data_IF_309217410220
#
_entry.id   IF_309217410220
#
_cell.length_a   1.000
_cell.length_b   1.000
_cell.length_c   1.000
_cell.angle_alpha   90.00
_cell.angle_beta   90.00
_cell.angle_gamma   90.00
#
_symmetry.space_group_name_H-M   'P 1'
#
loop_
_entity.id
_entity.type
_entity.pdbx_description
1 polymer ?
#
# COMPACT_ATOMS: atom_id res chain seq x y z
N UNK A 1 4.12 8.07 -1.64
CA UNK A 1 5.38 7.58 -0.79
C UNK A 1 4.60 6.56 -0.15
N UNK A 2 3.88 7.16 1.12
CA UNK A 2 2.90 6.06 2.32
C UNK A 2 2.52 4.59 1.57
N UNK A 3 1.70 4.99 0.43
CA UNK A 3 1.30 3.91 -0.03
C UNK A 3 2.17 2.49 -0.29
N UNK A 4 3.07 2.80 -0.99
CA UNK A 4 4.26 2.12 -1.63
C UNK A 4 5.06 1.42 0.17
N UNK A 5 5.37 2.44 0.74
CA UNK A 5 5.89 1.99 2.49
C UNK A 5 4.53 1.04 3.01
N UNK A 6 3.07 1.31 3.03
CA UNK A 6 1.95 0.19 3.57
C UNK A 6 2.57 -1.14 2.81
N UNK A 7 2.37 -0.91 1.28
CA UNK A 7 2.58 -2.23 0.83
C UNK A 7 3.36 -3.10 1.44
N UNK A 8 4.88 -2.78 1.24
CA UNK A 8 6.01 -3.62 1.14
C UNK A 8 5.63 -3.88 3.04
N UNK A 9 5.52 -3.08 3.99
CA UNK A 9 5.21 -3.18 5.24
C UNK A 9 4.39 -4.29 5.27
N UNK A 10 3.18 -4.32 4.79
CA UNK A 10 1.87 -5.77 4.48
C UNK A 10 2.93 -7.02 4.86
N UNK A 11 3.75 -7.13 3.98
CA UNK A 11 4.74 -8.89 3.86
C UNK A 11 5.10 -9.17 4.67
N UNK A 12 6.19 -8.59 5.38
CA UNK A 12 6.48 -9.27 7.01
C UNK A 12 5.55 -10.39 7.73
N UNK A 13 4.30 -8.99 8.48
CA UNK A 13 3.31 -9.54 9.03
C UNK A 13 2.48 -10.97 8.46
N UNK A 14 2.49 -10.62 7.01
CA UNK A 14 1.77 -11.99 6.34
C UNK A 14 2.99 -12.74 6.64
N UNK A 15 4.17 -12.99 6.29
CA UNK A 15 4.64 -14.13 6.20
C UNK A 15 4.99 -14.56 7.77
N UNK A 16 4.73 -13.67 8.88
CA UNK A 16 5.37 -14.14 10.15
C UNK A 16 3.74 -14.72 10.48
N UNK A 17 2.70 -14.56 10.04
CA UNK A 17 1.33 -15.03 10.57
C UNK A 17 1.40 -17.02 9.57
N UNK A 18 1.88 -16.17 8.59
CA UNK A 18 1.87 -17.68 7.24
C UNK A 18 3.01 -19.28 7.85
N UNK A 19 3.99 -18.33 8.28
CA UNK A 19 5.29 -19.15 8.06
C UNK A 19 5.78 -19.83 9.77
N UNK A 20 4.79 -19.03 10.48
CA UNK A 20 5.31 -19.07 11.76
C UNK A 20 5.40 -20.81 12.59
N UNK A 21 4.29 -21.31 12.08
CA UNK A 21 4.19 -22.51 12.73
C UNK A 21 4.77 -23.20 11.60
N UNK A 22 5.66 -23.42 10.75
CA UNK A 22 6.33 -24.19 10.20
C UNK A 22 7.60 -24.27 11.09
N UNK A 23 7.73 -22.61 11.02
CA UNK A 23 9.70 -22.25 11.71
C UNK A 23 9.61 -22.68 13.14
N UNK A 24 8.15 -22.89 13.98
CA UNK A 24 8.21 -23.44 15.45
C UNK A 24 8.42 -24.96 15.09
N UNK A 25 7.40 -25.62 14.48
CA UNK A 25 7.70 -26.95 14.20
C UNK A 25 8.87 -27.60 13.74
N UNK A 26 9.28 -27.16 12.71
CA UNK A 26 10.83 -27.84 12.15
C UNK A 26 11.85 -26.76 12.15
N UNK A 27 12.15 -25.77 12.38
CA UNK A 27 13.49 -25.31 12.55
C UNK A 27 13.89 -25.38 14.34
N UNK A 28 12.79 -24.57 14.93
CA UNK A 28 12.98 -24.81 16.22
C UNK A 28 12.98 -25.99 16.95
N UNK A 29 11.57 -26.50 16.39
CA UNK A 29 11.62 -28.20 16.99
C UNK A 29 11.53 -27.97 18.87
N UNK A 30 10.74 -27.41 19.30
CA UNK A 30 10.53 -27.31 21.02
C UNK A 30 9.50 -28.17 20.98
N UNK A 31 9.42 -29.24 22.62
CA UNK A 31 9.10 -30.39 22.73
C UNK A 31 7.93 -30.05 22.73
N UNK A 32 6.74 -29.08 22.74
CA UNK A 32 5.42 -28.59 22.66
C UNK A 32 5.39 -27.63 21.69
N UNK A 33 5.23 -28.01 20.08
CA UNK A 33 5.38 -26.61 19.61
C UNK A 33 3.95 -26.29 19.20
N UNK A 34 3.12 -26.77 19.64
CA UNK A 34 1.35 -25.90 20.02
C UNK A 34 1.48 -25.22 20.70
N UNK A 35 1.93 -25.50 22.10
CA UNK A 35 2.27 -24.15 23.26
C UNK A 35 3.04 -23.39 23.11
N UNK A 36 4.38 -23.57 22.31
CA UNK A 36 5.33 -22.73 21.78
C UNK A 36 4.65 -21.70 21.03
N UNK A 37 4.19 -22.20 19.60
CA UNK A 37 3.46 -21.38 18.94
C UNK A 37 2.37 -20.38 19.25
N UNK A 38 1.38 -20.90 20.46
CA UNK A 38 0.73 -19.97 21.16
C UNK A 38 1.43 -19.25 22.13
N UNK A 39 2.07 -19.40 22.56
CA UNK A 39 3.17 -18.17 23.30
C UNK A 39 4.40 -17.14 22.62
N UNK A 40 4.37 -18.15 21.54
CA UNK A 40 5.48 -17.16 20.12
C UNK A 40 4.01 -15.78 19.50
N UNK A 41 2.81 -16.33 19.22
CA UNK A 41 2.04 -15.24 18.71
C UNK A 41 1.47 -14.67 19.85
N UNK A 42 1.34 -15.20 20.93
CA UNK A 42 0.89 -14.33 22.05
C UNK A 42 1.61 -13.06 22.51
N UNK A 43 3.19 -13.34 22.41
CA UNK A 43 4.22 -12.53 22.71
C UNK A 43 4.55 -11.21 21.70
N UNK A 44 3.76 -11.83 19.81
CA UNK A 44 4.00 -11.08 19.14
C UNK A 44 2.78 -9.87 19.62
N UNK A 45 1.83 -10.20 19.44
CA UNK A 45 0.64 -9.64 19.23
C UNK A 45 0.42 -8.84 21.26
N UNK A 46 0.95 -9.25 22.08
CA UNK A 46 0.49 -8.40 23.03
C UNK A 46 2.08 -7.62 23.09
N UNK A 47 3.55 -7.83 22.70
CA UNK A 47 4.33 -6.94 22.57
C UNK A 47 3.88 -5.45 21.35
N UNK A 48 2.57 -5.48 20.49
CA UNK A 48 2.43 -4.43 19.31
C UNK A 48 1.51 -3.48 20.42
N UNK A 49 0.85 -4.20 21.55
CA UNK A 49 0.15 -3.65 22.47
C UNK A 49 0.89 -2.16 23.06
N UNK A 50 1.59 -3.45 24.23
CA UNK A 50 1.97 -3.07 25.38
C UNK A 50 3.38 -2.20 25.24
N UNK A 51 3.89 -2.17 24.01
CA UNK A 51 4.73 -0.82 23.34
C UNK A 51 4.71 0.16 23.25
N UNK A 52 3.40 0.43 22.29
CA UNK A 52 2.14 1.21 22.19
C UNK A 52 2.49 2.89 22.51
N UNK A 53 2.52 2.60 23.99
CA UNK A 53 2.61 4.30 24.76
C UNK A 53 3.97 4.65 24.43
N UNK A 54 5.35 3.53 24.73
CA UNK A 54 6.57 3.90 24.38
C UNK A 54 6.71 4.62 23.32
N UNK A 55 6.38 4.00 21.80
CA UNK A 55 6.42 4.71 20.40
C UNK A 55 5.27 5.96 20.33
N UNK A 56 4.24 5.59 21.17
CA UNK A 56 3.88 7.49 21.21
C UNK A 56 4.75 8.30 21.75
N UNK A 57 5.21 8.15 22.78
CA UNK A 57 5.92 9.11 23.49
C UNK A 57 7.73 9.15 22.22
N UNK A 58 8.14 8.09 21.66
CA UNK A 58 8.87 8.28 20.46
C UNK A 58 8.52 9.40 19.61
N UNK A 59 7.56 9.26 19.25
CA UNK A 59 6.96 10.07 17.90
C UNK A 59 6.40 11.50 18.30
N UNK A 60 6.51 11.73 19.47
CA UNK A 60 6.04 13.00 20.06
C UNK A 60 7.49 13.97 19.97
N UNK A 61 8.33 13.00 20.40
CA UNK A 61 9.89 13.66 20.86
C UNK A 61 10.93 13.82 19.52
N UNK A 62 10.65 12.45 18.79
CA UNK A 62 11.49 12.68 17.28
C UNK A 62 10.98 12.92 15.96
N UNK A 63 9.57 12.92 16.29
CA UNK A 63 8.68 13.24 15.03
C UNK A 63 8.16 11.62 14.48
N UNK A 64 6.95 11.53 13.66
CA UNK A 64 6.34 10.50 13.13
C UNK A 64 7.55 9.52 12.49
N UNK A 65 7.73 10.48 11.35
CA UNK A 65 9.17 10.42 10.30
C UNK A 65 9.94 9.24 11.45
N UNK A 66 10.76 9.14 12.29
CA UNK A 66 11.93 9.32 12.29
C UNK A 66 10.93 8.27 13.33
N UNK A 67 10.54 8.34 14.21
CA UNK A 67 9.96 6.89 14.77
C UNK A 67 9.55 5.69 13.70
N UNK A 68 9.00 5.97 12.90
CA UNK A 68 8.95 5.20 11.57
C UNK A 68 9.99 4.51 11.23
N UNK A 69 11.37 5.49 10.88
CA UNK A 69 12.32 4.59 10.57
C UNK A 69 12.86 3.88 12.03
N UNK A 70 13.04 4.02 12.67
CA UNK A 70 13.31 3.17 14.26
C UNK A 70 12.79 2.34 14.31
N UNK A 71 11.41 2.02 14.40
CA UNK A 71 10.91 0.94 14.16
C UNK A 71 10.69 -0.21 13.12
N UNK A 72 11.13 0.68 11.56
CA UNK A 72 11.49 -0.20 10.87
C UNK A 72 13.10 -0.95 11.18
N UNK A 73 14.21 -0.31 11.11
CA UNK A 73 15.52 -0.48 11.92
C UNK A 73 15.16 -1.97 12.78
N UNK A 74 14.58 -1.68 14.04
CA UNK A 74 14.30 -2.60 15.04
C UNK A 74 13.51 -4.15 14.16
N UNK A 75 12.31 -3.84 13.53
CA UNK A 75 11.85 -4.58 12.94
C UNK A 75 12.84 -5.71 11.78
N UNK A 76 13.53 -4.82 10.92
CA UNK A 76 14.21 -5.34 10.35
C UNK A 76 15.50 -6.03 10.46
N UNK A 77 16.07 -5.64 11.77
CA UNK A 77 16.94 -6.37 12.41
C UNK A 77 16.58 -7.57 13.13
N UNK A 78 15.91 -7.09 13.63
CA UNK A 78 14.36 -8.58 14.68
C UNK A 78 14.45 -9.43 13.96
N UNK A 79 14.09 -9.27 12.44
CA UNK A 79 13.71 -10.48 11.19
C UNK A 79 15.06 -10.92 10.97
N UNK A 80 15.65 -10.29 10.44
CA UNK A 80 17.13 -11.20 10.22
C UNK A 80 18.03 -11.54 10.85
N UNK A 81 18.06 -11.64 11.73
CA UNK A 81 18.50 -12.23 13.62
C UNK A 81 17.45 -13.43 13.72
N UNK A 82 16.71 -13.73 12.92
CA UNK A 82 16.02 -14.90 13.30
C UNK A 82 16.50 -15.84 12.39
N UNK A 83 17.53 -15.56 11.71
CA UNK A 83 17.94 -16.64 10.34
C UNK A 83 19.13 -17.82 11.77
N UNK A 84 19.28 -17.19 12.50
CA UNK A 84 20.62 -17.57 13.84
C UNK A 84 20.31 -18.69 14.72
N UNK A 85 18.48 -18.33 14.75
CA UNK A 85 17.87 -19.38 15.71
C UNK A 85 17.77 -20.88 15.04
N UNK A 86 18.09 -21.69 16.46
CA UNK A 86 18.54 -23.23 16.46
C UNK A 86 17.71 -23.63 16.57
N UNK A 87 17.75 -25.12 16.74
CA UNK A 87 16.49 -26.26 17.52
C UNK A 87 17.17 -25.86 19.22
N UNK A 88 15.49 -26.11 19.55
CA UNK A 88 15.23 -26.03 21.32
C UNK A 88 15.35 -24.69 21.82
N UNK A 89 15.78 -23.41 20.70
CA UNK A 89 16.20 -21.70 21.21
C UNK A 89 14.44 -21.02 21.15
N UNK A 90 13.62 -21.79 21.59
CA UNK A 90 12.39 -21.04 22.00
C UNK A 90 12.39 -19.26 22.44
N UNK A 91 13.39 -19.64 23.84
CA UNK A 91 13.60 -17.60 24.04
C UNK A 91 13.74 -17.20 23.51
N UNK A 92 14.83 -17.55 22.87
CA UNK A 92 15.36 -16.58 21.88
C UNK A 92 14.48 -16.15 20.40
N UNK A 93 13.41 -16.75 19.98
CA UNK A 93 12.55 -16.63 19.31
C UNK A 93 11.76 -15.56 19.39
N UNK A 94 11.10 -16.12 20.85
CA UNK A 94 10.33 -15.24 21.71
C UNK A 94 10.66 -13.90 21.81
N UNK A 95 11.85 -13.67 21.85
CA UNK A 95 12.50 -12.38 22.12
C UNK A 95 12.61 -11.61 20.98
N UNK A 96 13.07 -12.43 19.87
CA UNK A 96 13.04 -11.40 19.15
C UNK A 96 11.51 -11.48 18.12
N UNK A 97 10.83 -11.97 18.19
CA UNK A 97 9.27 -11.86 18.08
C UNK A 97 8.57 -11.04 19.00
N UNK A 98 9.03 -10.54 20.27
CA UNK A 98 8.67 -9.20 20.95
C UNK A 98 9.11 -7.82 20.27
N UNK A 99 10.36 -8.24 19.63
CA UNK A 99 11.09 -7.03 19.76
C UNK A 99 10.40 -6.60 17.87
N UNK A 100 9.96 -7.80 16.77
CA UNK A 100 9.38 -7.58 15.53
C UNK A 100 7.99 -6.96 15.90
N UNK A 101 6.76 -7.39 17.08
CA UNK A 101 5.94 -6.72 17.64
C UNK A 101 6.04 -5.75 18.06
N UNK A 102 6.88 -4.84 18.50
CA UNK A 102 6.92 -3.94 18.95
C UNK A 102 6.85 -2.68 17.95
N UNK A 103 7.84 -3.44 16.65
CA UNK A 103 8.20 -2.74 15.64
C UNK A 103 6.50 -2.32 15.11
N UNK A 104 5.77 -3.91 14.62
CA UNK A 104 4.38 -4.13 14.37
C UNK A 104 3.02 -3.01 15.01
N UNK A 105 3.50 -2.86 16.16
CA UNK A 105 2.84 -2.07 16.92
C UNK A 105 2.97 -0.48 16.55
N UNK A 106 4.31 -0.20 16.35
CA UNK A 106 4.54 1.52 15.95
C UNK A 106 3.86 1.67 14.55
N UNK A 107 3.96 0.62 13.69
CA UNK A 107 3.37 0.71 12.24
C UNK A 107 2.18 0.73 12.43
N UNK A 108 1.53 -0.08 13.22
CA UNK A 108 -0.25 0.01 13.54
C UNK A 108 -0.81 1.85 13.83
N UNK A 109 -0.34 2.38 14.56
CA UNK A 109 -0.43 3.68 15.09
C UNK A 109 0.27 5.00 14.01
N UNK A 110 1.44 4.78 13.95
CA UNK A 110 2.09 5.95 13.15
C UNK A 110 1.94 5.69 11.78
N UNK A 111 1.46 4.92 11.18
CA UNK A 111 0.94 4.54 9.52
C UNK A 111 -0.58 5.48 9.49
N UNK A 112 -1.47 5.20 10.38
CA UNK A 112 -2.81 6.07 10.43
C UNK A 112 -2.00 7.51 10.59
N UNK A 113 -1.40 8.02 11.76
CA UNK A 113 -1.36 9.32 12.10
C UNK A 113 -0.19 9.93 11.12
N UNK A 114 0.31 9.45 10.06
CA UNK A 114 1.16 10.06 8.89
C UNK A 114 0.02 9.94 7.58
N UNK A 115 -1.12 9.12 7.35
CA UNK A 115 -2.17 9.39 6.58
C UNK A 115 -3.02 10.44 6.50
N UNK A 116 -3.44 10.55 7.98
CA UNK A 116 -3.86 11.79 8.00
C UNK A 116 -3.17 13.49 7.72
N UNK A 117 -2.10 13.04 7.74
CA UNK A 117 -1.09 14.40 7.74
C UNK A 117 -0.85 14.70 6.02
N UNK A 118 -1.41 13.28 5.18
CA UNK A 118 -1.86 13.42 3.90
C UNK A 118 -3.32 13.81 3.31
N UNK A 119 -4.15 13.45 4.23
CA UNK A 119 -5.20 13.73 3.80
C UNK A 119 -5.39 15.63 4.20
N UNK A 120 -4.26 16.05 5.12
CA UNK A 120 -4.27 17.43 5.43
C UNK A 120 -3.62 18.16 4.19
N UNK A 121 -2.90 17.67 4.03
CA UNK A 121 -2.39 17.79 2.67
C UNK A 121 -2.81 18.17 1.32
N UNK A 122 -3.97 17.31 1.43
CA UNK A 122 -5.06 17.03 0.13
C UNK A 122 -6.09 18.30 0.41
N UNK A 123 -6.32 18.28 1.26
CA UNK A 123 -7.18 19.64 2.01
C UNK A 123 -7.00 20.79 1.63
N UNK A 124 -5.51 20.97 2.07
CA UNK A 124 -4.92 22.18 1.86
C UNK A 124 -4.86 22.59 -0.06
N UNK A 125 -5.08 21.54 -0.63
CA UNK A 125 -4.87 21.82 -2.27
C UNK A 125 -6.30 22.11 -2.31
N UNK A 126 -7.85 20.78 -2.34
CA UNK A 126 -8.65 20.84 -2.46
C UNK A 126 -9.45 21.38 -1.94
N UNK A 127 -9.45 22.06 -0.73
CA UNK A 127 -10.95 22.45 0.22
C UNK A 127 -11.68 21.21 0.79
N UNK A 128 -11.32 20.07 0.47
CA UNK A 128 -11.91 18.74 0.54
C UNK A 128 -11.93 18.01 1.28
N UNK A 129 -12.05 17.37 2.72
CA UNK A 129 -11.86 16.52 3.35
C UNK A 129 -11.95 14.64 2.70
N UNK A 130 -11.43 13.98 2.13
CA UNK A 130 -11.14 13.31 1.20
C UNK A 130 -10.82 12.02 2.02
N UNK A 131 -11.13 12.08 3.33
CA UNK A 131 -10.86 11.14 4.03
C UNK A 131 -11.45 9.16 3.81
N UNK A 132 -12.74 9.15 3.53
CA UNK A 132 -13.34 8.12 2.61
C UNK A 132 -12.26 7.42 2.16
N UNK A 133 -12.11 8.32 0.92
CA UNK A 133 -11.51 7.69 -0.54
C UNK A 133 -9.73 7.36 0.08
N UNK A 134 -8.76 8.05 0.51
CA UNK A 134 -7.64 7.55 1.51
C UNK A 134 -7.74 6.63 2.24
N UNK A 135 -9.10 6.10 2.92
CA UNK A 135 -8.71 5.37 3.72
C UNK A 135 -9.48 3.98 2.69
N UNK A 136 -10.25 4.11 2.16
CA UNK A 136 -10.91 3.06 0.95
C UNK A 136 -9.28 2.74 0.12
N UNK A 137 -8.83 3.12 -0.27
CA UNK A 137 -7.22 3.21 -0.85
C UNK A 137 -6.52 2.26 -0.33
N UNK A 138 -6.35 2.76 0.85
CA UNK A 138 -5.36 2.04 1.69
C UNK A 138 -5.40 0.94 2.45
N UNK A 139 -7.35 0.69 2.50
CA UNK A 139 -7.61 -0.84 3.15
C UNK A 139 -7.53 -1.97 2.30
N UNK A 140 -7.89 -1.45 0.76
CA UNK A 140 -7.73 -2.48 -0.21
C UNK A 140 -6.41 -2.66 -1.00
N UNK A 141 -5.22 -2.31 -1.23
CA UNK A 141 -4.11 -1.65 -1.89
C UNK A 141 -3.35 -2.68 -1.32
N UNK A 142 -2.95 -2.79 0.03
CA UNK A 142 -2.38 -3.72 0.53
C UNK A 142 -2.44 -5.36 0.68
N UNK A 143 -3.78 -5.70 0.29
CA UNK A 143 -4.55 -7.33 0.00
C UNK A 143 -3.85 -7.77 -1.14
N UNK A 144 -3.49 -7.33 -2.40
CA UNK A 144 -3.09 -7.31 -3.61
C UNK A 144 -1.20 -8.08 -3.50
N UNK A 145 -0.69 -7.61 -2.21
CA UNK A 145 0.53 -8.03 -2.08
C UNK A 145 0.57 -8.87 -0.55
N UNK A 146 -0.54 -8.65 0.11
CA UNK A 146 -0.88 -9.78 1.31
C UNK A 146 -0.80 -11.08 0.77
N UNK A 147 -1.74 -11.36 -0.55
CA UNK A 147 -2.31 -12.59 -1.07
C UNK A 147 -1.12 -12.75 -1.75
N UNK A 148 -0.31 -12.94 -2.03
CA UNK A 148 1.38 -13.46 -2.54
C UNK A 148 1.99 -13.84 -1.76
N UNK A 149 2.05 -12.93 -0.41
CA UNK A 149 2.88 -12.78 1.01
C UNK A 149 2.38 -14.27 1.32
N UNK A 150 1.21 -14.74 1.14
CA UNK A 150 0.52 -15.66 2.03
C UNK A 150 0.76 -16.85 1.07
N UNK A 151 0.02 -17.03 0.17
CA UNK A 151 0.28 -17.56 -0.94
C UNK A 151 1.44 -18.83 -1.57
N UNK A 152 2.59 -17.61 -2.23
CA UNK A 152 3.74 -18.37 -2.54
C UNK A 152 4.20 -18.91 -1.46
N UNK A 153 4.94 -18.56 -0.56
CA UNK A 153 5.61 -19.59 0.69
C UNK A 153 5.51 -20.95 0.99
N UNK A 154 3.65 -20.78 1.14
CA UNK A 154 3.59 -22.59 1.06
C UNK A 154 3.53 -23.04 -0.35
N UNK A 155 3.59 -22.67 -1.26
CA UNK A 155 3.68 -23.37 -2.33
C UNK A 155 5.08 -23.69 -3.06
N UNK A 156 6.01 -23.06 -2.62
CA UNK A 156 7.39 -23.02 -2.79
C UNK A 156 7.79 -24.08 -1.62
N UNK A 157 7.21 -24.18 -0.44
CA UNK A 157 7.56 -25.76 0.43
C UNK A 157 7.01 -26.46 -0.33
N UNK A 158 5.50 -26.70 -0.84
CA UNK A 158 5.38 -28.26 -1.57
C UNK A 158 6.08 -28.43 -2.62
N UNK A 159 6.50 -27.59 -3.30
CA UNK A 159 7.71 -28.11 -4.63
C UNK A 159 9.14 -27.91 -3.73
N UNK A 160 9.08 -28.04 -3.05
CA UNK A 160 10.61 -28.03 -2.73
C UNK A 160 10.61 -29.66 -1.92
N UNK A 161 8.95 -30.07 -1.63
CA UNK A 161 9.11 -31.55 -0.98
C UNK A 161 8.65 -31.36 -0.02
N UNK A 162 8.42 -30.44 0.50
CA UNK A 162 7.57 -30.45 1.65
C UNK A 162 6.48 -31.63 2.13
N UNK A 163 6.34 -32.16 3.55
CA UNK A 163 5.38 -33.38 4.13
C UNK A 163 5.55 -32.57 5.21
N UNK A 164 3.78 -32.67 5.47
CA UNK A 164 3.51 -32.78 7.20
C UNK A 164 4.32 -33.79 8.36
N UNK A 165 3.97 -33.22 9.38
CA UNK A 165 4.55 -34.44 10.29
C UNK A 165 5.86 -34.89 10.32
N UNK A 166 6.85 -34.80 9.44
CA UNK A 166 8.07 -35.59 9.11
C UNK A 166 9.25 -34.89 9.42
N UNK A 167 10.23 -35.36 9.81
CA UNK A 167 11.54 -34.62 9.48
C UNK A 167 11.49 -33.83 7.89
N UNK A 168 11.80 -32.72 8.04
CA UNK A 168 12.07 -32.50 6.67
C UNK A 168 13.28 -31.85 6.11
N UNK A 169 13.70 -32.31 4.71
CA UNK A 169 15.15 -32.11 4.31
C UNK A 169 15.70 -30.58 4.72
N UNK A 170 17.00 -30.48 4.83
CA UNK A 170 17.74 -29.59 4.93
C UNK A 170 17.35 -28.41 3.77
N UNK A 171 17.03 -28.62 2.39
CA UNK A 171 16.35 -27.34 1.81
C UNK A 171 14.73 -26.78 2.05
N UNK A 172 14.05 -27.59 2.16
CA UNK A 172 13.12 -26.98 2.60
C UNK A 172 13.04 -26.28 4.25
N UNK A 173 14.07 -26.63 4.82
CA UNK A 173 14.68 -26.12 6.51
C UNK A 173 15.39 -24.39 5.77
N UNK A 174 16.06 -24.60 4.60
CA UNK A 174 16.80 -23.72 4.73
C UNK A 174 15.98 -22.57 3.64
N UNK A 175 14.34 -22.67 3.30
CA UNK A 175 13.81 -22.00 2.18
C UNK A 175 13.22 -21.21 3.63
N UNK A 176 12.37 -21.69 4.14
CA UNK A 176 11.68 -21.43 5.86
C UNK A 176 12.24 -20.59 6.77
N UNK A 177 13.77 -20.46 6.45
CA UNK A 177 14.43 -19.46 7.00
C UNK A 177 15.08 -18.06 6.19
N UNK A 178 15.16 -18.46 5.07
CA UNK A 178 15.36 -17.27 4.02
C UNK A 178 13.55 -16.48 3.88
N UNK A 179 12.63 -17.33 3.96
CA UNK A 179 11.35 -16.74 3.91
C UNK A 179 10.92 -16.26 5.16
N UNK A 180 11.17 -16.76 6.23
CA UNK A 180 10.69 -16.21 7.61
C UNK A 180 11.63 -15.21 8.03
N UNK A 181 12.68 -15.18 7.67
CA UNK A 181 14.03 -14.12 8.41
C UNK A 181 14.20 -13.12 7.07
N UNK A 182 14.69 -13.34 5.98
CA UNK A 182 15.48 -12.67 5.08
C UNK A 182 14.42 -11.67 4.32
N UNK A 183 13.49 -12.51 3.71
CA UNK A 183 12.34 -12.03 3.03
C UNK A 183 12.18 -10.61 3.56
N UNK A 184 10.88 -10.69 5.03
CA UNK A 184 10.81 -9.74 5.82
C UNK A 184 11.74 -8.79 6.02
N UNK A 185 12.94 -8.84 6.75
CA UNK A 185 13.99 -7.71 6.60
C UNK A 185 14.40 -6.89 5.20
N UNK A 186 14.32 -7.71 4.09
CA UNK A 186 14.67 -7.11 2.73
C UNK A 186 13.24 -5.90 2.41
N UNK A 187 12.16 -6.30 2.85
CA UNK A 187 10.91 -5.42 3.24
C UNK A 187 10.95 -4.47 4.12
N UNK A 188 11.72 -4.57 5.40
CA UNK A 188 11.98 -3.27 6.14
C UNK A 188 12.64 -2.28 5.93
N UNK A 189 13.85 -2.86 5.43
CA UNK A 189 14.81 -2.07 4.29
C UNK A 189 14.86 -1.33 3.17
N UNK A 190 13.67 -2.09 2.52
CA UNK A 190 12.83 -1.06 1.53
C UNK A 190 12.27 -0.08 1.94
N UNK A 191 11.35 -0.46 2.54
CA UNK A 191 10.19 0.09 3.43
C UNK A 191 10.91 1.68 4.37
N UNK A 192 11.92 1.40 4.82
CA UNK A 192 12.97 2.19 4.73
C UNK A 192 13.62 3.39 4.22
N UNK A 193 13.78 2.85 3.25
CA UNK A 193 14.43 3.43 1.62
C UNK A 193 13.31 4.69 1.65
N UNK A 194 12.02 3.67 1.18
CA UNK A 194 10.68 4.64 1.10
C UNK A 194 10.40 5.50 1.98
N UNK A 195 10.75 5.53 3.36
CA UNK A 195 9.96 6.49 4.03
C UNK A 195 11.13 7.63 4.67
N UNK A 196 12.29 7.69 4.16
CA UNK A 196 13.70 8.35 4.02
C UNK A 196 13.49 9.32 2.79
N UNK A 197 12.07 9.40 2.20
CA UNK A 197 11.90 10.19 1.30
C UNK A 197 10.60 10.86 1.68
N UNK A 198 10.07 10.63 2.90
CA UNK A 198 8.73 11.19 3.16
C UNK A 198 8.76 12.31 3.32
N UNK A 199 8.17 13.57 2.69
CA UNK A 199 8.43 15.15 3.43
C UNK A 199 7.81 15.79 4.40
N UNK A 200 6.96 15.26 4.42
CA UNK A 200 5.62 15.85 5.41
C UNK A 200 6.35 15.22 7.32
N UNK A 201 7.12 16.48 7.93
CA UNK A 201 7.63 16.50 9.49
C UNK A 201 6.56 17.07 10.14
N UNK A 202 6.82 17.47 11.64
CA UNK A 202 6.00 17.96 12.16
C UNK A 202 5.83 19.66 11.98
N UNK A 203 6.85 20.02 11.64
CA UNK A 203 7.00 21.58 10.99
C UNK A 203 6.64 21.51 9.83
N UNK A 204 6.80 20.95 8.72
CA UNK A 204 5.68 21.05 7.46
C UNK A 204 4.12 20.99 7.84
N UNK A 205 3.74 20.31 8.50
CA UNK A 205 2.42 19.30 8.70
C UNK A 205 1.56 21.08 9.41
N UNK A 206 2.69 21.49 10.55
CA UNK A 206 2.53 22.70 10.98
C UNK A 206 1.93 23.81 10.21
N UNK A 207 2.53 24.06 8.96
CA UNK A 207 2.79 24.76 8.06
C UNK A 207 1.34 24.47 7.12
N UNK A 208 1.27 23.39 6.85
CA UNK A 208 -0.14 22.62 6.01
C UNK A 208 -1.35 23.30 6.79
N UNK A 209 -1.44 22.88 8.43
CA UNK A 209 -2.82 23.35 9.14
C UNK A 209 -3.10 25.13 9.00
N UNK A 210 -1.14 25.74 9.22
CA UNK A 210 -1.96 27.37 9.34
C UNK A 210 -2.02 28.20 7.94
N UNK A 211 -1.92 27.09 6.35
CA UNK A 211 -2.09 27.14 5.23
C UNK A 211 -3.61 26.53 5.32
N UNK A 212 -4.38 25.71 5.59
CA UNK A 212 -5.91 25.37 5.57
C UNK A 212 -6.48 26.72 6.17
N UNK A 213 -5.91 26.56 7.86
CA UNK A 213 -6.18 28.41 8.53
C UNK A 213 -6.46 29.71 7.59
N UNK A 214 -5.66 29.70 6.65
CA UNK A 214 -5.75 31.03 5.71
C UNK A 214 -6.63 30.77 4.84
N UNK A 215 -6.78 29.78 4.18
CA UNK A 215 -7.99 29.58 3.26
C UNK A 215 -8.96 29.96 3.72
N UNK A 216 -9.47 29.65 5.45
CA UNK A 216 -10.83 29.70 5.95
C UNK A 216 -10.88 31.16 5.73
N UNK A 217 -10.02 32.17 5.76
CA UNK A 217 -10.08 33.63 5.36
C UNK A 217 -9.84 33.92 4.21
N UNK A 218 -9.81 33.71 3.65
CA UNK A 218 -9.72 33.71 1.93
C UNK A 218 -8.29 34.32 1.51
N UNK A 219 -7.43 33.44 2.11
CA UNK A 219 -6.00 33.98 1.80
C UNK A 219 -5.31 32.71 1.17
N UNK A 220 -4.65 32.82 0.38
CA UNK A 220 -3.37 31.92 -0.47
C UNK A 220 -2.26 31.13 0.16
N UNK A 221 -2.46 30.06 0.60
CA UNK A 221 -1.39 29.34 1.57
C UNK A 221 -0.40 29.18 0.66
N UNK A 222 1.18 29.21 0.81
CA UNK A 222 2.56 28.43 0.45
C UNK A 222 2.37 26.93 0.60
N UNK A 223 2.25 25.57 -0.13
CA UNK A 223 3.01 24.77 -0.16
C UNK A 223 4.12 24.42 0.61
N UNK A 224 4.03 23.82 1.49
CA UNK A 224 5.27 23.60 2.23
C UNK A 224 6.30 22.54 1.63
N UNK A 225 5.62 21.21 1.26
CA UNK A 225 6.25 20.60 0.05
C UNK A 225 6.74 20.79 -1.35
N UNK A 226 5.97 21.54 -1.72
CA UNK A 226 5.80 21.59 -3.37
C UNK A 226 6.39 23.40 -3.31
N UNK A 227 6.54 24.26 -2.65
CA UNK A 227 6.77 25.52 -2.60
C UNK A 227 5.42 26.57 -3.89
N UNK A 228 4.50 25.67 -4.14
CA UNK A 228 3.64 26.33 -4.95
C UNK A 228 2.89 26.75 -4.29
N UNK A 229 2.29 28.50 -4.56
CA UNK A 229 0.89 29.38 -4.00
C UNK A 229 -0.28 28.40 -4.45
N UNK A 230 -0.92 28.01 -3.57
CA UNK A 230 -2.31 27.75 -3.43
C UNK A 230 -3.28 29.00 -3.00
N UNK A 231 -4.15 29.16 -3.84
CA UNK A 231 -5.19 30.32 -3.62
C UNK A 231 -6.63 28.95 -2.77
N UNK A 232 -7.42 29.99 -2.05
CA UNK A 232 -8.14 30.03 -1.25
C UNK A 232 -9.77 28.58 -1.83
N UNK A 233 -10.19 27.29 -2.06
CA UNK A 233 -11.06 26.88 -2.27
C UNK A 233 -12.32 27.80 -3.29
N UNK A 234 -12.24 27.28 -4.25
CA UNK A 234 -13.50 28.69 -4.72
C UNK A 234 -13.19 29.22 -5.65
N UNK A 235 -11.64 29.81 -5.83
CA UNK A 235 -10.61 30.75 -7.05
C UNK A 235 -9.81 30.06 -7.26
N UNK A 236 -9.93 28.48 -7.86
CA UNK A 236 -8.74 27.60 -8.69
C UNK A 236 -8.99 27.78 -10.30
N UNK A 237 -8.47 27.60 -11.11
CA UNK A 237 -8.30 28.03 -12.17
C UNK A 237 -9.71 27.16 -13.20
N UNK A 238 -10.25 26.23 -12.13
CA UNK A 238 -11.25 25.39 -12.88
C UNK A 238 -12.22 25.44 -11.70
N UNK A 239 -13.73 25.27 -12.19
CA UNK A 239 -14.62 25.08 -10.43
C UNK A 239 -14.35 24.06 -10.09
N UNK A 240 -14.62 23.95 -8.73
CA UNK A 240 -14.00 23.03 -7.77
C UNK A 240 -15.33 21.84 -8.23
N UNK A 241 -16.13 21.70 -8.46
CA UNK A 241 -17.24 20.45 -8.79
C UNK A 241 -16.44 19.86 -10.31
N UNK A 242 -16.05 20.54 -11.31
CA UNK A 242 -15.44 20.21 -12.25
C UNK A 242 -13.88 19.25 -12.15
N UNK A 243 -13.43 20.32 -11.49
CA UNK A 243 -11.96 19.61 -10.79
C UNK A 243 -11.99 18.38 -10.23
N UNK A 244 -13.19 18.31 -9.08
CA UNK A 244 -13.20 17.36 -8.54
C UNK A 244 -14.11 16.06 -9.63
N UNK A 245 -14.49 16.21 -10.61
CA UNK A 245 -14.68 15.46 -11.70
C UNK A 245 -13.84 14.37 -12.12
N UNK A 246 -12.76 15.60 -12.92
CA UNK A 246 -11.69 15.19 -13.40
C UNK A 246 -10.60 14.37 -12.87
N UNK A 247 -10.70 14.48 -11.25
CA UNK A 247 -9.82 13.66 -10.58
C UNK A 247 -9.97 11.97 -10.14
N UNK A 248 -11.07 11.98 -11.00
CA UNK A 248 -11.22 10.31 -11.06
C UNK A 248 -10.50 9.68 -12.28
N UNK A 249 -10.46 10.09 -13.07
CA UNK A 249 -9.03 9.82 -14.01
C UNK A 249 -7.64 10.67 -13.84
N UNK A 250 -6.79 9.59 -14.38
CA UNK A 250 -5.36 9.84 -14.35
C UNK A 250 -4.95 10.95 -15.42
N UNK A 251 -3.88 12.08 -15.08
CA UNK A 251 -3.65 13.36 -15.88
C UNK A 251 -3.18 12.59 -17.51
N UNK A 252 -2.65 11.03 -17.80
CA UNK A 252 -2.27 10.76 -18.78
C UNK A 252 -3.84 10.50 -19.90
N UNK A 253 -4.80 9.80 -18.50
CA UNK A 253 -6.19 9.65 -19.53
C UNK A 253 -6.86 10.81 -20.08
N UNK A 254 -6.93 12.11 -18.84
CA UNK A 254 -7.29 13.19 -19.71
C UNK A 254 -6.94 14.06 -20.86
N UNK A 255 -5.28 13.79 -20.62
CA UNK A 255 -4.55 14.22 -21.63
C UNK A 255 -5.01 13.52 -23.28
N UNK A 256 -5.25 12.33 -23.11
CA UNK A 256 -5.61 11.71 -24.08
C UNK A 256 -6.76 11.44 -24.72
N UNK A 257 -8.35 12.04 -23.39
CA UNK A 257 -9.24 12.51 -23.89
C UNK A 257 -9.39 13.57 -24.79
N UNK A 258 -8.79 14.44 -24.32
CA UNK A 258 -8.29 16.11 -24.76
C UNK A 258 -7.96 15.88 -26.17
N UNK A 259 -7.13 15.03 -26.84
CA UNK A 259 -6.70 14.60 -27.90
C UNK A 259 -7.07 13.61 -28.78
N UNK A 260 -7.84 12.75 -28.34
CA UNK A 260 -8.79 11.65 -29.00
C UNK A 260 -9.87 11.72 -28.77
N UNK A 261 -10.42 12.73 -28.57
CA UNK A 261 -11.77 12.77 -27.86
C UNK A 261 -12.33 11.85 -26.76
N UNK A 262 -13.22 12.48 -25.94
CA UNK A 262 -13.86 11.79 -24.91
C UNK A 262 -14.19 10.68 -24.63
N UNK A 263 -15.09 10.05 -25.45
CA UNK A 263 -15.68 8.91 -26.32
C UNK A 263 -14.22 7.72 -26.21
N UNK A 264 -12.85 8.23 -26.68
CA UNK A 264 -11.98 7.18 -26.50
C UNK A 264 -11.69 6.03 -24.94
N UNK A 265 -11.85 7.53 -24.07
CA UNK A 265 -11.87 6.77 -22.72
C UNK A 265 -12.90 5.72 -22.15
N UNK A 266 -14.18 5.84 -22.67
CA UNK A 266 -14.58 5.02 -22.22
C UNK A 266 -14.65 3.21 -23.10
N UNK A 267 -13.81 3.90 -24.45
CA UNK A 267 -13.44 2.43 -25.06
C UNK A 267 -12.45 1.87 -24.49
N UNK A 268 -11.28 2.95 -24.25
CA UNK A 268 -9.68 2.20 -23.50
C UNK A 268 -10.51 1.14 -22.00
N UNK A 269 -11.27 1.73 -21.40
CA UNK A 269 -11.93 1.28 -20.42
C UNK A 269 -12.76 -0.03 -20.23
N UNK A 270 -13.80 0.02 -21.36
CA UNK A 270 -14.18 -1.26 -22.06
C UNK A 270 -13.35 -2.41 -22.33
N UNK A 271 -12.30 -1.88 -23.23
CA UNK A 271 -11.21 -2.87 -23.21
C UNK A 271 -10.33 -3.68 -22.48
N UNK A 272 -10.14 -2.59 -21.47
CA UNK A 272 -8.99 -3.14 -20.38
C UNK A 272 -10.00 -4.02 -19.81
N UNK A 273 -11.35 -3.78 -19.28
CA UNK A 273 -12.52 -4.60 -18.62
C UNK A 273 -12.50 -6.11 -19.53
N UNK A 274 -12.73 -6.42 -20.54
CA UNK A 274 -13.04 -7.23 -21.67
C UNK A 274 -11.75 -8.10 -21.72
N UNK A 275 -9.93 -7.06 -21.62
CA UNK A 275 -9.18 -7.91 -22.04
C UNK A 275 -8.67 -8.80 -20.20
N UNK A 276 -9.06 -7.97 -19.08
CA UNK A 276 -9.01 -8.56 -17.97
C UNK A 276 -10.08 -9.63 -17.68
N UNK A 277 -11.22 -9.51 -18.11
CA UNK A 277 -11.70 -10.91 -18.50
C UNK A 277 -11.20 -12.21 -19.12
N UNK A 278 -11.28 -11.64 -20.08
CA UNK A 278 -10.83 -12.81 -21.41
C UNK A 278 -9.11 -13.24 -21.02
N UNK A 279 -8.44 -12.78 -19.85
CA UNK A 279 -7.03 -13.10 -18.88
C UNK A 279 -7.72 -14.18 -18.07
N UNK A 280 -8.91 -13.55 -16.93
CA UNK A 280 -9.39 -14.40 -15.56
C UNK A 280 -9.81 -15.96 -16.12
N UNK A 281 -10.54 -15.56 -17.35
CA UNK A 281 -11.31 -16.85 -18.17
C UNK A 281 -10.37 -17.67 -18.33
N UNK A 282 -8.58 -16.88 -19.25
CA UNK A 282 -8.22 -17.80 -19.90
C UNK A 282 -7.07 -19.15 -18.60
N UNK A 283 -6.70 -18.13 -18.02
CA UNK A 283 -5.65 -18.70 -17.27
C UNK A 283 -6.72 -19.50 -16.21
N UNK A 284 -7.94 -19.21 -15.63
CA UNK A 284 -9.11 -20.83 -15.08
C UNK A 284 -9.12 -21.20 -15.86
N UNK A 285 -9.23 -21.31 -17.11
CA UNK A 285 -9.39 -22.37 -17.78
C UNK A 285 -8.80 -23.26 -18.52
N UNK A 286 -7.00 -22.64 -18.39
CA UNK A 286 -5.56 -23.51 -18.61
C UNK A 286 -5.59 -24.16 -17.28
N UNK A 287 -5.93 -23.74 -15.98
CA UNK A 287 -5.52 -24.27 -14.66
C UNK A 287 -6.49 -25.51 -14.49
N UNK A 288 -8.11 -24.92 -15.28
CA UNK A 288 -9.50 -26.47 -14.93
C UNK A 288 -8.79 -27.76 -15.49
N UNK A 289 -7.96 -27.30 -16.87
CA UNK A 289 -7.93 -28.67 -17.72
C UNK A 289 -6.25 -29.06 -17.36
N UNK A 290 -5.74 -28.65 -16.73
CA UNK A 290 -3.99 -28.78 -16.16
C UNK A 290 -4.42 -29.59 -14.68
N UNK A 291 -5.56 -29.92 -14.45
CA UNK A 291 -6.28 -30.59 -13.28
C UNK A 291 -6.13 -32.24 -13.08
N UNK A 292 -5.38 -33.02 -13.30
CA UNK A 292 -4.91 -34.55 -13.40
C UNK A 292 -6.02 -35.12 -12.07
N UNK A 293 -6.10 -34.56 -11.01
CA UNK A 293 -7.08 -35.13 -10.16
C UNK A 293 -7.31 -34.20 -8.48
N UNK A 294 -8.13 -34.33 -8.13
CA UNK A 294 -7.83 -33.90 -6.61
C UNK A 294 -6.91 -34.21 -5.51
N UNK A 295 -6.16 -35.30 -5.91
CA UNK A 295 -5.36 -35.47 -5.16
C UNK A 295 -3.66 -34.88 -5.02
N UNK A 296 -3.53 -34.31 -6.64
CA UNK A 296 -2.44 -34.15 -6.94
C UNK A 296 -1.98 -32.71 -6.46
N UNK A 297 -0.55 -32.74 -5.88
CA UNK A 297 -0.03 -31.29 -5.30
C UNK A 297 -0.02 -30.06 -5.59
N UNK A 298 -0.58 -28.92 -5.56
CA UNK A 298 -0.19 -27.77 -6.84
C UNK A 298 0.68 -27.29 -6.62
N UNK A 299 1.30 -27.16 -7.82
CA UNK A 299 2.86 -26.62 -7.89
C UNK A 299 2.58 -25.27 -7.62
N UNK A 300 3.95 -24.69 -7.51
CA UNK A 300 4.05 -23.04 -7.87
C UNK A 300 3.23 -22.38 -8.98
N UNK A 301 3.07 -22.86 -10.05
CA UNK A 301 2.18 -22.77 -11.26
C UNK A 301 0.90 -22.15 -11.38
N UNK A 302 0.10 -23.31 -10.77
CA UNK A 302 -0.78 -23.67 -10.27
C UNK A 302 -1.53 -22.38 -9.03
N UNK A 303 -0.72 -21.92 -7.75
CA UNK A 303 -1.06 -20.85 -7.24
C UNK A 303 -0.73 -19.86 -7.79
N UNK A 304 0.22 -19.11 -8.53
CA UNK A 304 0.36 -18.02 -9.29
C UNK A 304 -0.79 -17.87 -10.43
N UNK A 305 -1.09 -19.13 -10.56
CA UNK A 305 -2.63 -18.93 -12.00
C UNK A 305 -3.53 -18.46 -10.99
N UNK A 306 -4.15 -19.39 -9.88
CA UNK A 306 -4.90 -19.03 -8.80
C UNK A 306 -4.74 -17.38 -8.65
N UNK A 307 -4.06 -17.04 -8.54
CA UNK A 307 -3.83 -15.30 -7.88
C UNK A 307 -3.81 -14.44 -9.22
N UNK A 308 -3.67 -14.79 -10.15
CA UNK A 308 -3.36 -13.82 -11.62
C UNK A 308 -4.62 -14.18 -12.03
N UNK A 309 -5.50 -15.31 -12.13
CA UNK A 309 -6.99 -15.10 -12.50
C UNK A 309 -7.70 -14.30 -11.54
N UNK A 310 -7.43 -14.07 -9.80
CA UNK A 310 -8.16 -13.26 -9.10
C UNK A 310 -7.93 -12.32 -9.50
N UNK A 311 -6.72 -11.53 -9.62
CA UNK A 311 -6.17 -10.08 -9.87
C UNK A 311 -7.15 -9.45 -11.37
N UNK A 312 -7.01 -10.46 -12.03
CA UNK A 312 -7.35 -10.13 -13.04
C UNK A 312 -9.15 -9.72 -13.18
N UNK A 313 -10.02 -11.13 -12.27
CA UNK A 313 -11.13 -10.78 -12.02
C UNK A 313 -11.40 -9.47 -11.23
N UNK A 314 -10.61 -8.93 -10.16
CA UNK A 314 -10.85 -7.62 -9.17
C UNK A 314 -10.32 -6.63 -10.50
N UNK A 315 -9.61 -6.66 -11.63
CA UNK A 315 -9.37 -5.58 -12.61
C UNK A 315 -10.63 -5.41 -13.28
N UNK A 316 -11.42 -6.82 -13.66
CA UNK A 316 -12.30 -6.31 -14.41
C UNK A 316 -12.98 -5.82 -13.93
N UNK A 317 -13.83 -6.52 -12.73
CA UNK A 317 -14.72 -5.33 -11.79
C UNK A 317 -14.50 -3.90 -11.41
N UNK A 318 -13.68 -3.64 -11.13
CA UNK A 318 -12.68 -2.35 -11.29
C UNK A 318 -12.74 -1.29 -12.28
N UNK A 319 -12.66 -1.85 -13.83
CA UNK A 319 -13.02 -1.52 -14.30
C UNK A 319 -14.55 -1.63 -15.12
N UNK A 320 -15.23 -2.54 -14.74
CA UNK A 320 -16.79 -2.58 -15.30
C UNK A 320 -17.12 -1.45 -14.33
N UNK A 321 -16.90 -0.95 -12.88
CA UNK A 321 -17.31 -0.10 -11.96
C UNK A 321 -17.27 1.52 -12.64
N UNK A 322 -15.73 1.64 -13.27
CA UNK A 322 -15.34 2.72 -13.89
C UNK A 322 -15.86 2.90 -15.36
N UNK A 323 -16.24 2.07 -16.12
CA UNK A 323 -16.97 2.28 -17.28
C UNK A 323 -18.18 3.21 -17.36
N UNK A 324 -19.14 3.11 -15.80
CA UNK A 324 -19.82 4.14 -15.71
C UNK A 324 -19.36 5.46 -15.38
N UNK A 325 -18.27 5.75 -14.94
CA UNK A 325 -17.89 7.08 -14.62
C UNK A 325 -17.51 7.44 -15.85
N UNK A 326 -16.83 6.47 -17.32
CA UNK A 326 -16.06 6.92 -18.51
C UNK A 326 -17.17 7.31 -19.32
N UNK A 327 -18.11 6.55 -19.24
CA UNK A 327 -19.64 6.92 -19.71
C UNK A 327 -20.27 8.20 -19.63
N UNK A 328 -20.39 8.43 -18.44
CA UNK A 328 -20.84 9.90 -18.03
C UNK A 328 -20.06 10.97 -18.74
N UNK A 329 -18.82 10.62 -18.52
CA UNK A 329 -17.70 11.78 -19.19
C UNK A 329 -17.66 12.33 -20.10
N UNK A 330 -17.85 11.11 -21.07
CA UNK A 330 -17.76 11.39 -22.30
C UNK A 330 -19.45 12.01 -23.04
N UNK A 331 -20.19 12.06 -22.09
CA UNK A 331 -21.91 12.66 -22.55
C UNK A 331 -21.70 13.81 -21.54
N UNK A 332 -21.21 14.01 -20.60
CA UNK A 332 -21.21 15.42 -20.04
C UNK A 332 -20.66 16.77 -20.94
N UNK A 333 -19.14 15.90 -21.77
CA UNK A 333 -18.56 17.06 -22.74
C UNK A 333 -18.15 18.42 -22.32
N UNK A 334 -17.11 18.03 -21.51
CA UNK A 334 -16.27 18.90 -20.83
C UNK A 334 -14.95 19.61 -21.99
N UNK A 335 -14.99 21.05 -22.03
CA UNK A 335 -14.37 21.40 -23.37
C UNK A 335 -13.10 21.05 -22.78
N UNK A 336 -12.40 20.53 -24.03
CA UNK A 336 -10.69 20.00 -23.81
C UNK A 336 -9.73 20.89 -23.36
N UNK A 337 -10.07 22.32 -23.35
CA UNK A 337 -9.34 23.78 -22.84
C UNK A 337 -9.71 23.63 -21.65
N UNK A 338 -10.62 23.06 -20.89
CA UNK A 338 -11.07 23.27 -19.19
C UNK A 338 -10.23 21.89 -18.98
N UNK A 339 -10.36 21.06 -19.53
CA UNK A 339 -9.39 20.09 -19.17
C UNK A 339 -7.66 20.01 -19.34
N UNK A 340 -7.52 20.63 -19.95
CA UNK A 340 -5.91 21.44 -20.43
C UNK A 340 -5.68 22.04 -19.33
N UNK A 341 -6.79 23.76 -19.24
CA UNK A 341 -6.23 24.17 -17.63
C UNK A 341 -5.88 23.38 -16.75
N UNK A 342 -7.18 22.49 -16.34
CA UNK A 342 -6.75 22.11 -14.79
C UNK A 342 -5.69 20.67 -14.84
N UNK A 343 -5.37 20.54 -16.15
CA UNK A 343 -3.73 19.48 -16.08
C UNK A 343 -2.87 20.27 -16.18
N UNK A 344 -2.74 21.49 -16.23
CA UNK A 344 -1.68 22.66 -16.13
C UNK A 344 -1.89 22.88 -14.52
N UNK A 345 -3.24 23.06 -13.72
CA UNK A 345 -3.12 23.77 -12.47
C UNK A 345 -2.18 22.94 -11.42
N UNK A 346 -1.71 21.37 -12.08
CA UNK A 346 -1.30 20.20 -11.35
C UNK A 346 -0.02 20.04 -11.61
N UNK A 347 0.56 20.98 -12.43
CA UNK A 347 2.39 20.88 -12.88
C UNK A 347 2.88 22.14 -12.05
N UNK A 348 4.10 21.79 -11.51
CA UNK A 348 4.81 23.01 -10.77
C UNK A 348 5.04 23.78 -11.34
N UNK A 349 4.67 24.84 -11.05
CA UNK A 349 4.50 26.41 -12.34
C UNK A 349 3.59 26.66 -13.19
N UNK A 350 2.34 25.88 -12.39
CA UNK A 350 1.40 26.40 -13.76
C UNK A 350 -0.06 27.03 -13.73
N UNK A 351 0.24 27.55 -12.54
CA UNK A 351 -0.60 29.07 -12.22
C UNK A 351 -0.08 30.22 -12.67
N UNK A 352 -1.07 30.80 -13.40
CA UNK A 352 -0.86 31.89 -14.14
C UNK A 352 -0.75 32.95 -13.40
N UNK A 353 0.01 33.81 -13.73
CA UNK A 353 0.81 35.15 -12.96
C UNK A 353 -0.22 35.89 -13.14
N UNK A 354 -0.90 36.89 -12.10
CA UNK A 354 -2.02 37.65 -12.24
C UNK A 354 -1.97 38.64 -13.77
N UNK A 355 -0.75 38.67 -14.32
CA UNK A 355 -1.00 39.29 -15.27
C UNK A 355 -1.96 38.59 -16.99
N UNK A 356 -2.23 37.14 -16.90
CA UNK A 356 -3.09 36.48 -17.17
C UNK A 356 -5.06 36.97 -17.20
N UNK A 357 -5.25 37.78 -16.59
CA UNK A 357 -6.31 37.70 -16.22
C UNK A 357 -6.93 39.05 -16.75
N UNK A 358 -6.11 39.77 -17.40
CA UNK A 358 -6.57 40.84 -18.72
C UNK A 358 -7.64 40.59 -19.69
N UNK A 359 -8.50 39.47 -19.46
CA UNK A 359 -9.35 39.95 -21.18
C UNK A 359 -10.52 40.22 -20.11
N UNK A 360 -10.86 41.43 -20.61
CA UNK A 360 -11.35 42.42 -20.04
C UNK A 360 -12.93 42.16 -20.22
N UNK A 361 -14.01 42.09 -18.93
CA UNK A 361 -15.17 42.34 -19.06
C UNK A 361 -15.30 44.22 -19.69
N UNK A 362 -15.58 44.08 -20.27
CA UNK A 362 -16.30 45.46 -20.94
C UNK A 362 -17.83 45.20 -21.97
#
# INVERSE_FOLDING_TARGET
>A
ILLGKSLLMGIPGTLTGTLLPFFTQYVVQPDNPARWLMLLLAGYFSSAFLFLPLWIVISRRVGKRNAALMSQTIGGFGALTVVFVGPGETWLLLALLVLNGSAFGAFSFLMPAMKADVIDHDELHTGRRREAQYTSLWAILPKFVMIPASAIPIALLGTLGYVPNVEQSETVIRALRWMFAVAPAACFAAAFVVTLRFPIQHATHRKILDGIAAHQRGESAIDPVSGLRVPPPGQHAVDDDTAWYLDHFSPRELTLAAREGQPSLARRVAWLAAGSLALCVAVGWVLLHGMTGLDAKPGVPSVIGVMVSGLAFCAFVFHLVRLRAARRFAARGIPAETITRYHRSLQPGGIPDESDTDVGFA
#
